data_IF_347517816544
#
_entry.id   IF_347517816544
#
_cell.length_a   1.000
_cell.length_b   1.000
_cell.length_c   1.000
_cell.angle_alpha   90.00
_cell.angle_beta   90.00
_cell.angle_gamma   90.00
#
_symmetry.space_group_name_H-M   'P 1'
#
loop_
_entity.id
_entity.type
_entity.pdbx_description
1 polymer ?
#
# COMPACT_ATOMS: atom_id res chain seq x y z
N UNK A 1 -42.06 48.30 -20.50
CA UNK A 1 -42.05 47.49 -19.09
C UNK A 1 -41.55 46.03 -19.30
N UNK A 2 -40.25 46.29 -18.52
CA UNK A 2 -39.18 45.48 -18.45
C UNK A 2 -39.23 44.20 -17.20
N UNK A 3 -39.12 43.17 -18.17
CA UNK A 3 -39.12 41.98 -17.47
C UNK A 3 -37.22 41.44 -17.00
N UNK A 4 -36.76 41.84 -16.33
CA UNK A 4 -35.71 41.23 -15.90
C UNK A 4 -35.90 40.37 -15.12
N UNK A 5 -35.59 39.00 -15.54
CA UNK A 5 -36.21 37.67 -14.96
C UNK A 5 -34.25 37.52 -14.21
N UNK A 6 -34.51 37.53 -13.11
CA UNK A 6 -33.60 37.47 -12.18
C UNK A 6 -32.91 35.59 -12.17
N UNK A 7 -31.95 35.65 -13.08
CA UNK A 7 -31.15 33.83 -13.16
C UNK A 7 -30.27 34.39 -11.60
N UNK A 8 -31.68 33.77 -10.23
CA UNK A 8 -30.56 33.58 -9.01
C UNK A 8 -29.57 32.51 -9.34
N UNK A 9 -28.62 32.76 -9.87
CA UNK A 9 -27.52 32.19 -9.54
C UNK A 9 -27.15 31.27 -8.09
N UNK A 10 -28.15 30.50 -8.08
CA UNK A 10 -27.81 29.84 -6.46
C UNK A 10 -26.12 29.09 -6.42
N UNK A 11 -25.43 29.75 -6.56
CA UNK A 11 -23.60 29.34 -6.49
C UNK A 11 -24.07 27.97 -4.80
N UNK A 12 -24.11 26.68 -5.74
CA UNK A 12 -23.89 25.74 -5.02
C UNK A 12 -22.56 25.46 -4.71
N UNK A 13 -22.06 25.70 -3.36
CA UNK A 13 -20.41 25.65 -2.57
C UNK A 13 -20.21 24.30 -3.06
N UNK A 14 -19.49 24.19 -4.48
CA UNK A 14 -19.14 23.09 -4.17
C UNK A 14 -17.93 23.26 -3.49
N UNK A 15 -18.47 22.70 -2.13
CA UNK A 15 -16.79 22.28 -0.98
C UNK A 15 -16.04 21.30 -1.67
N UNK A 16 -14.93 21.63 -2.62
CA UNK A 16 -14.01 20.77 -2.54
C UNK A 16 -13.25 20.68 -1.35
N UNK A 17 -13.36 19.22 -1.12
CA UNK A 17 -12.81 18.77 0.34
C UNK A 17 -11.29 19.06 0.67
N UNK A 18 -11.21 19.43 1.36
CA UNK A 18 -10.07 19.90 2.22
C UNK A 18 -8.69 18.75 1.66
N UNK A 19 -8.22 19.14 0.75
CA UNK A 19 -6.74 18.33 -0.03
C UNK A 19 -6.17 18.00 1.58
N UNK A 20 -5.55 16.41 1.55
CA UNK A 20 -4.98 15.90 2.82
C UNK A 20 -4.22 14.85 1.84
N UNK A 21 -2.53 14.68 2.50
CA UNK A 21 -2.30 13.11 2.09
C UNK A 21 -1.86 12.42 3.29
N UNK A 22 -1.47 11.22 3.65
CA UNK A 22 -0.78 10.56 4.68
C UNK A 22 0.62 10.90 4.57
N UNK A 23 1.49 11.32 5.84
CA UNK A 23 2.84 11.30 5.83
C UNK A 23 3.06 10.05 6.58
N UNK A 24 4.72 9.33 6.16
CA UNK A 24 4.91 7.82 6.61
C UNK A 24 6.31 7.91 6.73
N UNK A 25 7.51 7.98 8.15
CA UNK A 25 8.56 8.39 8.36
C UNK A 25 8.88 6.95 8.38
N UNK A 26 10.00 6.50 7.95
CA UNK A 26 10.69 5.21 7.57
C UNK A 26 12.20 5.29 8.32
N UNK A 27 12.31 3.88 9.20
CA UNK A 27 13.37 3.49 9.48
C UNK A 27 14.04 2.55 9.32
N UNK A 28 14.56 1.99 8.51
CA UNK A 28 14.95 0.59 7.59
C UNK A 28 16.58 0.28 8.31
N UNK A 29 16.66 -1.15 8.91
CA UNK A 29 17.76 -1.32 9.07
C UNK A 29 17.50 -2.91 8.40
N UNK A 30 18.56 -3.24 7.51
CA UNK A 30 18.34 -4.29 6.50
C UNK A 30 20.04 -4.89 6.32
N UNK A 31 20.03 -6.13 6.72
CA UNK A 31 21.32 -7.12 6.15
C UNK A 31 20.98 -7.15 5.16
N UNK A 32 21.78 -7.63 3.85
CA UNK A 32 22.36 -8.35 2.74
C UNK A 32 23.43 -9.71 3.01
N UNK A 33 22.42 -10.93 2.67
CA UNK A 33 23.28 -12.30 2.41
C UNK A 33 23.49 -12.66 1.51
N UNK A 34 24.59 -12.16 0.71
CA UNK A 34 25.21 -12.70 -0.81
C UNK A 34 25.33 -14.41 -1.25
N UNK A 35 25.69 -14.93 0.18
CA UNK A 35 25.30 -16.46 -0.15
C UNK A 35 24.24 -16.96 0.03
N UNK A 36 23.56 -16.44 0.28
CA UNK A 36 22.31 -16.98 0.74
C UNK A 36 20.92 -16.21 -0.11
N UNK A 37 21.81 -15.09 -0.92
CA UNK A 37 20.48 -14.35 -1.89
C UNK A 37 19.41 -13.73 -0.70
N UNK A 38 19.74 -13.12 0.47
CA UNK A 38 18.94 -13.29 1.43
C UNK A 38 18.71 -11.87 1.65
N UNK A 39 17.80 -10.77 2.38
CA UNK A 39 17.74 -9.46 3.29
C UNK A 39 17.31 -9.89 4.45
N UNK A 40 17.57 -9.72 5.55
CA UNK A 40 16.96 -9.69 7.22
C UNK A 40 17.23 -8.16 7.41
N UNK A 41 15.64 -7.98 8.27
CA UNK A 41 15.73 -6.17 8.24
C UNK A 41 14.65 -6.35 9.11
N UNK A 42 14.36 -5.16 10.04
CA UNK A 42 13.63 -4.68 10.90
C UNK A 42 12.97 -3.29 10.39
N UNK A 43 11.73 -2.89 9.70
CA UNK A 43 11.46 -2.20 9.14
C UNK A 43 10.68 -1.11 10.18
N UNK A 44 10.68 0.23 10.80
CA UNK A 44 9.82 0.63 11.50
C UNK A 44 9.81 1.91 10.75
N UNK A 45 8.57 2.36 10.68
CA UNK A 45 7.47 3.25 10.45
C UNK A 45 6.80 3.92 11.42
N UNK A 46 6.72 5.46 11.32
CA UNK A 46 5.69 5.68 11.74
C UNK A 46 4.32 6.56 10.43
N UNK A 47 3.29 6.66 10.96
CA UNK A 47 2.28 6.55 10.12
C UNK A 47 1.61 8.12 10.69
N UNK A 48 1.43 9.16 10.17
CA UNK A 48 0.54 10.03 10.68
C UNK A 48 -0.47 10.46 9.43
N UNK A 49 -1.76 10.28 10.40
CA UNK A 49 -3.53 10.19 9.56
C UNK A 49 -3.36 11.73 9.56
N UNK A 50 -3.31 12.18 8.61
CA UNK A 50 -3.43 13.32 8.18
C UNK A 50 -5.32 13.35 7.60
N UNK A 51 -5.74 12.27 7.57
CA UNK A 51 -7.35 12.10 6.71
C UNK A 51 -8.41 13.03 8.39
N UNK A 52 -9.30 13.37 7.71
CA UNK A 52 -10.21 13.64 8.79
C UNK A 52 -11.33 12.58 9.11
N UNK A 53 -11.09 11.44 8.79
CA UNK A 53 -11.70 10.21 8.75
C UNK A 53 -10.26 9.59 9.83
N UNK A 54 -11.06 8.19 10.91
CA UNK A 54 -9.97 7.12 11.46
C UNK A 54 -9.92 6.43 10.76
N UNK A 55 -8.83 6.14 10.72
CA UNK A 55 -7.94 4.74 10.39
C UNK A 55 -7.90 3.84 11.39
N UNK A 56 -8.49 2.48 10.83
CA UNK A 56 -8.85 1.35 11.59
C UNK A 56 -7.77 0.30 11.63
N UNK A 57 -7.46 0.68 10.28
CA UNK A 57 -6.38 -0.48 9.22
C UNK A 57 -5.61 0.00 8.19
N UNK A 58 -4.07 -0.63 7.97
CA UNK A 58 -3.61 0.04 7.24
C UNK A 58 -3.06 -1.07 6.33
N UNK A 59 -3.42 -1.16 4.64
CA UNK A 59 -2.88 -2.21 3.62
C UNK A 59 -1.24 -1.98 3.93
N UNK A 60 -1.05 -2.65 3.56
CA UNK A 60 0.86 -2.69 3.15
C UNK A 60 1.34 -3.46 2.41
N UNK A 61 2.21 -3.33 1.05
CA UNK A 61 2.53 -4.02 -0.32
C UNK A 61 3.74 -4.87 0.76
N UNK A 62 3.83 -6.10 0.08
CA UNK A 62 4.85 -6.92 0.47
C UNK A 62 5.56 -7.52 -0.82
N UNK A 63 6.05 -6.22 -0.93
CA UNK A 63 6.55 -6.15 -2.66
C UNK A 63 7.41 -7.94 -2.99
N UNK A 64 8.06 -8.37 -1.99
CA UNK A 64 9.19 -9.39 -2.27
C UNK A 64 8.19 -10.70 -2.65
N UNK A 65 6.67 -10.57 -2.34
CA UNK A 65 5.96 -11.45 -2.67
C UNK A 65 5.55 -11.46 -4.26
N UNK A 66 5.45 -10.16 -4.73
CA UNK A 66 5.26 -9.88 -5.95
C UNK A 66 6.31 -11.16 -7.19
N UNK A 67 7.29 -11.34 -6.16
CA UNK A 67 8.02 -12.14 -7.39
C UNK A 67 7.67 -14.22 -7.04
N UNK A 68 6.54 -14.34 -6.08
CA UNK A 68 6.72 -15.17 -5.73
C UNK A 68 5.97 -16.66 -6.68
N UNK A 69 5.17 -15.83 -7.63
CA UNK A 69 4.65 -17.29 -8.77
C UNK A 69 3.86 -16.25 -9.58
N UNK A 70 3.55 -17.26 -10.83
CA UNK A 70 2.76 -16.32 -12.13
C UNK A 70 1.67 -16.51 -11.50
N UNK A 71 0.67 -16.23 -9.85
CA UNK A 71 -0.36 -15.74 -9.78
C UNK A 71 -0.39 -14.22 -9.00
N UNK A 72 0.64 -14.06 -9.06
CA UNK A 72 0.51 -12.39 -8.80
C UNK A 72 0.33 -11.51 -9.71
N UNK A 73 0.00 -10.43 -9.21
CA UNK A 73 -0.12 -8.79 -10.27
C UNK A 73 0.83 -8.46 -10.92
N UNK A 74 2.27 -8.80 -10.15
CA UNK A 74 3.28 -8.44 -10.86
C UNK A 74 3.49 -9.12 -12.21
N UNK A 75 3.40 -11.04 -11.95
CA UNK A 75 3.70 -11.35 -13.53
C UNK A 75 2.65 -11.63 -14.03
N UNK A 76 1.12 -11.04 -13.88
CA UNK A 76 0.06 -10.90 -15.00
C UNK A 76 0.29 -9.32 -15.48
N UNK A 77 0.41 -8.80 -14.81
CA UNK A 77 0.63 -7.31 -16.21
C UNK A 77 2.19 -7.33 -16.84
N UNK A 78 3.35 -8.03 -16.37
CA UNK A 78 4.23 -8.27 -16.84
C UNK A 78 4.00 -8.69 -18.22
N UNK A 79 3.41 -10.28 -18.07
CA UNK A 79 2.88 -11.05 -19.22
C UNK A 79 1.70 -10.37 -20.24
N UNK A 80 1.30 -9.54 -19.74
CA UNK A 80 -0.05 -8.68 -20.60
C UNK A 80 1.14 -7.82 -21.44
N UNK A 81 1.42 -7.17 -20.58
CA UNK A 81 2.86 -6.17 -21.65
C UNK A 81 3.11 -7.00 -22.51
N UNK A 82 3.50 -6.41 -23.88
CA UNK A 82 4.32 -6.76 -25.11
C UNK A 82 5.60 -6.67 -25.04
N UNK A 83 6.27 -5.79 -23.84
CA UNK A 83 7.61 -5.49 -24.37
C UNK A 83 8.00 -6.24 -22.65
N UNK A 84 7.25 -6.35 -21.73
CA UNK A 84 7.00 -7.11 -20.66
C UNK A 84 7.08 -8.85 -20.81
N UNK A 85 6.61 -9.06 -21.63
CA UNK A 85 6.67 -11.17 -21.96
C UNK A 85 8.20 -11.64 -22.48
N UNK A 86 9.08 -10.00 -23.11
CA UNK A 86 10.51 -10.36 -22.75
C UNK A 86 11.69 -10.52 -21.70
N UNK A 87 11.10 -9.76 -20.44
CA UNK A 87 11.47 -9.09 -19.33
C UNK A 87 10.98 -10.74 -18.76
N UNK A 88 10.16 -11.46 -18.98
CA UNK A 88 9.77 -12.38 -17.72
C UNK A 88 10.58 -13.55 -17.91
N UNK A 89 11.72 -13.29 -18.73
CA UNK A 89 12.55 -14.91 -18.76
C UNK A 89 13.72 -14.48 -17.53
N UNK A 90 14.07 -13.19 -17.24
CA UNK A 90 14.56 -12.31 -15.72
C UNK A 90 13.72 -12.84 -14.82
N UNK A 91 12.76 -13.29 -14.59
CA UNK A 91 12.12 -14.04 -13.17
C UNK A 91 12.74 -15.18 -13.15
N UNK A 92 13.91 -15.49 -13.26
CA UNK A 92 14.63 -16.95 -12.81
C UNK A 92 14.20 -17.25 -11.46
N UNK A 93 14.76 -16.48 -10.46
CA UNK A 93 14.52 -16.28 -8.96
C UNK A 93 13.23 -15.94 -8.84
N UNK A 94 12.73 -16.71 -7.58
CA UNK A 94 11.29 -16.70 -6.82
C UNK A 94 12.01 -15.69 -5.58
N UNK A 95 11.43 -14.25 -5.48
CA UNK A 95 11.23 -14.07 -4.09
C UNK A 95 10.15 -13.95 -3.78
N UNK A 96 10.16 -14.02 -2.11
CA UNK A 96 9.11 -14.17 -1.54
C UNK A 96 9.97 -13.77 0.31
N UNK A 97 8.57 -13.44 1.07
CA UNK A 97 8.66 -13.16 2.92
C UNK A 97 8.83 -14.67 3.11
N UNK A 98 9.50 -15.19 4.01
CA UNK A 98 9.88 -15.95 4.41
C UNK A 98 8.86 -16.11 5.88
N UNK A 99 9.40 -15.04 6.72
CA UNK A 99 8.77 -14.43 7.86
C UNK A 99 8.71 -13.50 8.53
N UNK A 100 7.08 -13.01 8.97
CA UNK A 100 6.91 -11.76 8.73
C UNK A 100 6.18 -11.42 10.55
N UNK A 101 6.38 -10.45 11.15
CA UNK A 101 5.98 -9.81 12.40
C UNK A 101 5.47 -8.62 12.47
N UNK A 102 4.42 -8.24 12.57
CA UNK A 102 3.68 -6.44 12.54
C UNK A 102 3.79 -6.56 14.21
N UNK A 103 4.01 -5.50 14.47
CA UNK A 103 3.74 -4.95 15.93
C UNK A 103 3.81 -3.23 15.84
N UNK A 104 2.42 -2.87 16.74
CA UNK A 104 2.54 -1.52 16.85
C UNK A 104 2.36 -1.09 18.24
N UNK A 105 3.20 -0.06 18.57
CA UNK A 105 3.63 0.36 20.37
C UNK A 105 4.01 -1.08 21.17
N UNK A 106 5.02 -2.15 20.06
CA UNK A 106 5.57 -3.22 20.77
C UNK A 106 4.64 -4.43 20.90
N UNK A 107 3.08 -3.99 20.81
CA UNK A 107 1.94 -5.30 20.74
C UNK A 107 2.03 -5.72 19.28
N UNK A 108 1.57 -7.12 19.47
CA UNK A 108 1.92 -8.12 18.20
C UNK A 108 0.09 -7.72 17.66
N UNK A 109 0.25 -7.42 16.30
CA UNK A 109 -0.95 -6.71 15.33
C UNK A 109 -1.74 -8.18 14.53
N UNK A 110 -3.28 -8.06 14.18
CA UNK A 110 -3.73 -8.98 13.88
C UNK A 110 -3.64 -8.84 12.10
N UNK A 111 -3.97 -9.41 11.40
CA UNK A 111 -3.21 -9.53 10.09
C UNK A 111 -4.23 -10.18 9.28
N UNK A 112 -4.82 -9.38 8.18
CA UNK A 112 -5.77 -10.19 7.30
C UNK A 112 -5.22 -10.21 5.66
N UNK A 113 -5.17 -11.67 5.03
CA UNK A 113 -4.68 -11.43 3.78
C UNK A 113 -5.72 -10.44 2.77
N UNK A 114 -5.38 -9.85 1.54
CA UNK A 114 -6.25 -9.28 0.54
C UNK A 114 -6.56 -10.53 -0.36
N UNK A 115 -8.12 -10.41 -0.56
CA UNK A 115 -8.70 -11.34 -1.15
C UNK A 115 -8.45 -11.87 -2.18
N UNK A 116 -7.61 -11.15 -3.13
CA UNK A 116 -7.02 -11.57 -4.93
C UNK A 116 -5.27 -10.61 -4.77
N UNK A 117 -4.66 -10.30 -4.21
CA UNK A 117 -3.44 -9.96 -4.02
C UNK A 117 -2.55 -10.86 -2.85
N UNK A 118 -1.84 -11.36 -2.97
CA UNK A 118 -0.95 -12.44 -2.16
C UNK A 118 0.22 -11.59 -1.74
N UNK A 119 0.62 -10.38 -2.36
CA UNK A 119 1.82 -9.05 -2.04
C UNK A 119 0.62 -8.15 -1.08
N UNK A 120 -0.06 -8.50 -0.63
CA UNK A 120 -0.80 -7.37 0.55
C UNK A 120 -1.46 -7.53 1.51
N UNK A 121 -1.14 -6.86 2.42
CA UNK A 121 -1.69 -7.50 3.60
C UNK A 121 -2.47 -6.11 4.37
N UNK A 122 -4.09 -6.52 5.16
CA UNK A 122 -4.23 -5.71 6.12
C UNK A 122 -3.32 -5.79 7.34
N UNK A 123 -3.31 -5.04 7.74
CA UNK A 123 -2.78 -4.11 9.50
C UNK A 123 -3.88 -4.24 10.05
N UNK A 124 -4.51 -4.67 11.16
CA UNK A 124 -5.30 -4.45 11.97
C UNK A 124 -5.07 -3.36 13.16
N UNK A 125 -5.22 -2.09 13.41
CA UNK A 125 -4.58 -1.34 14.21
C UNK A 125 -5.32 -1.69 16.01
N UNK A 126 -3.84 -1.84 16.77
CA UNK A 126 -5.16 -2.23 17.76
C UNK A 126 -5.43 -0.95 18.63
N UNK A 127 -5.71 0.43 17.87
CA UNK A 127 -6.05 1.47 17.80
C UNK A 127 -6.46 2.79 16.92
N UNK A 128 -8.01 2.97 16.74
CA UNK A 128 -7.39 3.85 15.34
C UNK A 128 -6.50 5.05 15.45
N UNK A 129 -6.20 5.49 14.15
CA UNK A 129 -5.74 6.66 14.14
C UNK A 129 -6.73 8.11 14.01
N UNK A 130 -6.38 8.95 14.24
CA UNK A 130 -6.75 10.16 13.75
C UNK A 130 -6.03 10.68 13.10
#
# INVERSE_FOLDING_TARGET
MLALLVFCISSAMLHAQQYWQQEVNYNIAVALNDQQHSLKGNIKFEYINHSPDELSFIWIHLWPNGYKDKETALYKQVAADKEGRKRLKDFKEKGFIDSLAFTVGGIACKTEAHPQYQDIVKLILPKPLQ
#
